data_IF_421432408817
#
_entry.id   IF_421432408817
#
_cell.length_a   1.000
_cell.length_b   1.000
_cell.length_c   1.000
_cell.angle_alpha   90.00
_cell.angle_beta   90.00
_cell.angle_gamma   90.00
#
_symmetry.space_group_name_H-M   'P 1'
#
loop_
_entity.id
_entity.type
_entity.pdbx_description
1 polymer ?
#
# COMPACT_ATOMS: atom_id res chain seq x y z
N UNK A 1 -51.04 16.11 63.50
CA UNK A 1 -51.40 14.72 63.84
C UNK A 1 -51.96 14.29 62.29
N UNK A 2 -51.83 12.93 62.54
CA UNK A 2 -52.57 12.03 61.50
C UNK A 2 -50.87 11.83 60.50
N UNK A 3 -50.26 10.93 60.52
CA UNK A 3 -49.80 9.58 59.60
C UNK A 3 -50.81 9.19 59.04
N UNK A 4 -49.94 8.86 57.19
CA UNK A 4 -50.41 7.21 57.03
C UNK A 4 -49.06 7.39 56.22
N UNK A 5 -48.28 5.98 56.92
CA UNK A 5 -47.26 4.93 56.01
C UNK A 5 -47.81 4.06 55.28
N UNK A 6 -48.20 3.63 54.33
CA UNK A 6 -48.27 2.45 53.91
C UNK A 6 -47.09 2.05 52.56
N UNK A 7 -47.22 0.81 52.71
CA UNK A 7 -45.73 0.22 52.08
C UNK A 7 -45.87 -0.40 50.68
N UNK A 8 -44.96 -0.96 49.91
CA UNK A 8 -44.13 -2.35 49.60
C UNK A 8 -43.86 -2.25 47.64
N UNK A 9 -42.85 -2.29 48.16
CA UNK A 9 -41.74 -3.33 47.13
C UNK A 9 -42.48 -3.66 45.83
N UNK A 10 -41.87 -3.49 44.58
CA UNK A 10 -40.88 -4.40 43.73
C UNK A 10 -40.32 -4.38 42.48
N UNK A 11 -39.26 -4.63 41.88
CA UNK A 11 -38.19 -5.10 40.83
C UNK A 11 -37.82 -4.62 40.19
N UNK A 12 -36.56 -4.88 39.56
CA UNK A 12 -35.80 -4.44 38.88
C UNK A 12 -35.94 -4.57 37.37
N UNK A 13 -35.36 -3.57 36.62
CA UNK A 13 -34.69 -3.28 35.18
C UNK A 13 -34.00 -2.02 35.03
N UNK A 14 -32.86 -1.80 34.59
CA UNK A 14 -32.46 -2.11 33.85
C UNK A 14 -31.70 -1.45 32.90
N UNK A 15 -30.18 -0.81 32.97
CA UNK A 15 -29.73 0.43 32.07
C UNK A 15 -28.58 -0.61 31.89
N UNK A 16 -28.29 -1.68 30.98
CA UNK A 16 -26.97 -2.25 30.56
C UNK A 16 -26.01 -0.75 30.15
N UNK A 17 -25.13 -0.72 30.76
CA UNK A 17 -23.81 0.42 30.24
C UNK A 17 -23.09 -0.36 29.31
N UNK A 18 -23.79 -0.81 28.10
CA UNK A 18 -23.13 -1.75 27.31
C UNK A 18 -21.58 -0.55 26.49
N UNK A 19 -20.39 -0.61 26.79
CA UNK A 19 -19.10 0.13 26.39
C UNK A 19 -19.58 -0.75 24.91
N UNK A 20 -19.96 0.68 24.09
CA UNK A 20 -20.06 0.66 22.75
C UNK A 20 -18.47 0.40 22.49
N UNK A 21 -17.81 -0.63 22.26
CA UNK A 21 -16.64 -0.69 21.54
C UNK A 21 -17.11 -0.75 20.07
N UNK A 22 -17.78 0.17 19.83
CA UNK A 22 -17.99 -0.01 17.81
C UNK A 22 -16.40 0.75 17.53
N UNK A 23 -15.89 -0.61 17.19
CA UNK A 23 -14.59 -0.40 16.31
C UNK A 23 -15.35 0.73 15.34
N UNK A 24 -14.75 1.86 15.39
CA UNK A 24 -14.87 2.65 14.19
C UNK A 24 -14.61 2.15 13.09
N UNK A 25 -15.30 1.84 12.00
CA UNK A 25 -15.99 1.31 10.59
C UNK A 25 -14.35 1.95 10.23
N UNK A 26 -13.33 0.10 10.02
CA UNK A 26 -12.67 0.67 9.05
C UNK A 26 -12.48 1.47 7.96
N UNK A 27 -12.22 2.59 7.79
CA UNK A 27 -11.93 3.51 6.82
C UNK A 27 -11.85 2.69 5.48
N UNK A 28 -12.44 2.55 4.60
CA UNK A 28 -11.97 1.39 3.39
C UNK A 28 -11.71 2.74 2.93
N UNK A 29 -11.80 3.98 2.70
CA UNK A 29 -11.92 5.06 1.49
C UNK A 29 -10.82 6.25 2.56
N UNK A 30 -9.48 6.38 2.35
CA UNK A 30 -8.99 7.40 2.76
C UNK A 30 -8.68 8.01 1.91
N UNK A 31 -9.31 9.15 1.47
CA UNK A 31 -9.06 9.68 -0.03
C UNK A 31 -7.49 10.86 0.10
N UNK A 32 -7.05 11.30 0.73
CA UNK A 32 -6.04 11.75 1.33
C UNK A 32 -4.94 11.06 1.06
N UNK A 33 -4.98 9.84 2.08
CA UNK A 33 -3.94 8.54 2.21
C UNK A 33 -4.20 8.11 0.51
N UNK A 34 -4.95 8.02 -0.43
CA UNK A 34 -4.98 7.46 -1.80
C UNK A 34 -4.48 8.16 -2.82
N UNK A 35 -4.99 9.93 -2.71
CA UNK A 35 -4.00 10.62 -3.20
C UNK A 35 -2.43 10.54 -2.91
N UNK A 36 -1.94 10.77 -1.47
CA UNK A 36 -0.31 10.65 -1.18
C UNK A 36 -0.29 9.36 -1.74
N UNK A 37 -0.41 7.88 -1.96
CA UNK A 37 0.02 7.06 -2.06
C UNK A 37 0.24 6.63 -4.04
N UNK A 38 -0.88 7.07 -4.60
CA UNK A 38 -1.02 7.41 -6.09
C UNK A 38 0.11 8.24 -6.16
N UNK A 39 0.49 9.40 -5.52
CA UNK A 39 1.49 10.55 -6.20
C UNK A 39 3.03 9.10 -6.21
N UNK A 40 3.28 8.70 -4.59
CA UNK A 40 4.13 7.66 -4.45
C UNK A 40 4.05 6.44 -5.59
N UNK A 41 3.28 6.15 -6.07
CA UNK A 41 2.99 4.87 -6.90
C UNK A 41 3.84 5.75 -8.46
N UNK A 42 2.92 7.08 -8.79
CA UNK A 42 3.89 7.87 -10.04
C UNK A 42 5.40 7.78 -9.86
N UNK A 43 5.93 8.42 -8.69
CA UNK A 43 7.21 9.06 -8.56
C UNK A 43 7.99 7.53 -8.68
N UNK A 44 7.18 6.48 -8.27
CA UNK A 44 8.07 5.28 -8.29
C UNK A 44 8.20 5.05 -10.00
N UNK A 45 7.47 4.64 -10.69
CA UNK A 45 7.37 4.67 -12.23
C UNK A 45 7.81 5.55 -12.82
N UNK A 46 8.47 6.34 -12.58
CA UNK A 46 8.83 7.97 -13.11
C UNK A 46 10.67 7.35 -12.78
N UNK A 47 10.93 6.89 -11.45
CA UNK A 47 12.18 6.82 -10.81
C UNK A 47 12.95 5.44 -11.93
N UNK A 48 11.68 4.63 -12.18
CA UNK A 48 12.19 3.13 -12.20
C UNK A 48 12.33 3.37 -14.07
N UNK A 49 11.65 3.89 -14.77
CA UNK A 49 12.11 4.61 -15.86
C UNK A 49 12.58 5.22 -16.20
N UNK A 50 13.35 5.69 -15.38
CA UNK A 50 14.94 6.69 -15.35
C UNK A 50 16.44 6.03 -15.07
N UNK A 51 16.03 4.52 -15.11
CA UNK A 51 16.92 3.67 -15.32
C UNK A 51 17.88 4.33 -13.81
N UNK A 52 17.47 5.14 -13.14
CA UNK A 52 18.42 5.27 -11.70
C UNK A 52 17.98 4.35 -10.65
N UNK A 53 18.96 3.71 -10.16
CA UNK A 53 18.52 2.49 -8.92
C UNK A 53 18.45 4.06 -8.29
N UNK A 54 19.01 4.41 -7.80
CA UNK A 54 19.12 5.28 -6.44
C UNK A 54 17.76 6.39 -6.25
N UNK A 55 17.39 6.67 -7.31
CA UNK A 55 16.10 7.50 -7.29
C UNK A 55 14.91 6.46 -6.82
N UNK A 56 15.30 5.39 -7.86
CA UNK A 56 14.03 4.03 -7.42
C UNK A 56 14.20 3.85 -6.31
N UNK A 57 15.18 3.78 -5.06
CA UNK A 57 15.00 3.05 -4.05
C UNK A 57 14.79 4.31 -3.39
N UNK A 58 14.75 5.29 -3.65
CA UNK A 58 14.47 6.78 -2.36
C UNK A 58 13.26 6.75 -2.60
N UNK A 59 12.34 5.63 -3.62
CA UNK A 59 10.48 6.11 -3.97
C UNK A 59 9.94 4.96 -3.08
N UNK A 60 10.89 3.65 -2.04
CA UNK A 60 10.52 2.61 -1.22
C UNK A 60 10.17 3.09 0.19
N UNK A 61 9.98 2.17 1.08
CA UNK A 61 9.69 2.09 2.30
C UNK A 61 10.31 0.80 2.32
N UNK A 62 11.45 0.90 3.65
CA UNK A 62 12.07 -0.10 4.16
C UNK A 62 11.68 -0.58 5.48
N UNK A 63 12.02 -1.71 5.53
CA UNK A 63 12.44 -3.34 4.98
C UNK A 63 10.97 -3.37 4.15
N UNK A 64 11.94 -3.24 2.42
CA UNK A 64 11.29 -3.29 1.31
C UNK A 64 11.25 -5.01 1.36
N UNK A 65 9.59 -5.39 0.43
CA UNK A 65 9.63 -7.14 0.54
C UNK A 65 9.11 -6.67 -1.00
N UNK A 66 9.83 -7.56 -1.66
CA UNK A 66 9.86 -8.17 -3.12
C UNK A 66 8.87 -9.57 -3.02
N UNK A 67 7.68 -9.92 -3.99
CA UNK A 67 7.26 -11.23 -4.12
C UNK A 67 7.74 -11.66 -5.73
N UNK A 68 8.52 -11.87 -6.39
CA UNK A 68 8.86 -12.20 -7.78
C UNK A 68 9.39 -13.94 -8.52
N UNK A 69 9.06 -14.69 -9.25
CA UNK A 69 9.85 -15.23 -9.77
C UNK A 69 10.18 -16.22 -8.65
N UNK A 70 9.39 -16.98 -8.33
CA UNK A 70 9.00 -18.14 -7.18
C UNK A 70 10.08 -17.66 -5.95
N UNK A 71 10.67 -16.44 -5.77
CA UNK A 71 11.17 -16.23 -4.41
C UNK A 71 10.80 -14.60 -3.82
N UNK A 72 11.27 -14.58 -2.49
CA UNK A 72 10.67 -13.46 -1.51
C UNK A 72 12.32 -12.94 -1.27
N UNK A 73 12.08 -11.41 -1.60
CA UNK A 73 13.63 -10.82 -1.31
C UNK A 73 13.12 -9.93 -0.41
N UNK A 74 14.12 -9.20 0.78
CA UNK A 74 13.82 -8.83 1.65
C UNK A 74 14.87 -7.23 1.35
N UNK A 75 15.25 -6.19 1.65
CA UNK A 75 16.15 -5.29 1.53
C UNK A 75 15.62 -4.75 2.53
N UNK A 76 16.59 -4.33 3.59
CA UNK A 76 16.72 -3.72 5.06
C UNK A 76 17.31 -2.29 4.92
N UNK A 77 17.40 -1.80 3.69
CA UNK A 77 17.71 -0.35 3.02
C UNK A 77 17.38 0.08 1.81
N UNK A 78 17.93 1.55 1.89
CA UNK A 78 18.21 1.83 0.04
C UNK A 78 19.36 1.34 -0.52
N UNK A 79 20.57 1.21 0.23
CA UNK A 79 21.57 1.14 -0.06
C UNK A 79 22.03 -0.65 -0.53
N UNK A 80 20.80 -1.65 0.47
CA UNK A 80 21.18 -2.62 0.18
C UNK A 80 20.06 -3.19 -1.10
N UNK A 81 18.72 -2.32 -1.33
CA UNK A 81 18.39 -2.51 -2.70
C UNK A 81 19.00 -1.89 -3.94
N UNK A 82 19.69 -0.70 -3.86
CA UNK A 82 20.40 -0.19 -5.06
C UNK A 82 21.47 -0.77 -5.66
N UNK A 83 22.31 -1.84 -4.48
CA UNK A 83 23.50 -2.76 -4.86
C UNK A 83 22.95 -4.10 -5.46
N UNK A 84 21.62 -4.61 -4.68
CA UNK A 84 20.85 -5.76 -5.69
C UNK A 84 20.37 -5.78 -6.60
N UNK A 85 19.59 -4.86 -7.24
CA UNK A 85 19.22 -4.07 -7.73
C UNK A 85 19.74 -3.33 -9.47
N UNK A 86 21.09 -3.34 -9.05
CA UNK A 86 21.87 -2.35 -9.83
C UNK A 86 21.61 -2.80 -11.46
N UNK A 87 21.74 -4.25 -12.03
CA UNK A 87 21.67 -4.29 -12.91
C UNK A 87 20.30 -4.61 -13.41
N UNK A 88 18.90 -3.97 -12.64
CA UNK A 88 17.96 -4.63 -13.32
C UNK A 88 17.09 -3.67 -14.62
N UNK A 89 17.45 -2.54 -15.20
CA UNK A 89 17.32 -2.02 -16.19
C UNK A 89 18.29 -2.89 -17.33
N UNK A 90 19.31 -3.45 -17.34
CA UNK A 90 19.46 -4.36 -18.43
C UNK A 90 19.51 -5.55 -18.77
N UNK A 91 19.03 -5.89 -17.43
CA UNK A 91 18.38 -7.39 -17.68
C UNK A 91 16.76 -7.39 -18.01
N UNK A 92 16.14 -6.33 -18.63
CA UNK A 92 14.96 -6.02 -18.90
C UNK A 92 15.06 -6.01 -20.42
N UNK A 93 16.24 -5.72 -21.02
CA UNK A 93 15.99 -5.76 -22.82
C UNK A 93 14.86 -6.64 -23.40
N UNK A 94 14.24 -6.47 -24.04
CA UNK A 94 14.64 -5.21 -24.82
C UNK A 94 13.57 -3.95 -24.66
N UNK A 95 13.51 -4.08 -22.86
CA UNK A 95 12.72 -2.91 -22.50
C UNK A 95 13.71 -1.88 -22.56
N UNK A 96 12.01 -0.77 -22.93
CA UNK A 96 12.78 1.07 -22.95
C UNK A 96 12.33 1.63 -21.48
N UNK A 97 10.51 1.48 -21.20
CA UNK A 97 9.43 2.13 -20.14
C UNK A 97 8.32 1.58 -19.74
N UNK A 98 7.82 1.64 -19.00
CA UNK A 98 6.86 1.43 -18.16
C UNK A 98 5.67 2.39 -17.82
N UNK A 99 4.46 1.66 -18.28
CA UNK A 99 3.37 2.68 -17.70
C UNK A 99 2.49 2.02 -16.56
N UNK A 100 1.39 2.41 -15.31
CA UNK A 100 0.58 1.82 -15.50
C UNK A 100 -0.73 1.96 -16.42
N UNK A 101 -1.06 0.72 -16.31
CA UNK A 101 -2.54 0.32 -17.57
C UNK A 101 -3.79 0.51 -16.49
N UNK A 102 -3.20 -0.15 -15.43
CA UNK A 102 -4.31 0.45 -14.07
C UNK A 102 -3.91 -0.03 -12.63
N UNK A 103 -4.50 1.04 -11.94
CA UNK A 103 -4.40 1.23 -10.54
C UNK A 103 -5.36 1.63 -9.62
N UNK A 104 -5.68 0.14 -9.25
CA UNK A 104 -6.85 0.21 -8.68
C UNK A 104 -6.48 0.47 -7.05
N UNK A 105 -7.44 0.81 -6.17
CA UNK A 105 -7.71 1.29 -4.91
C UNK A 105 -8.30 0.02 -4.58
N UNK A 106 -7.48 -0.67 -3.04
CA UNK A 106 -8.54 -1.55 -2.68
C UNK A 106 -8.82 -1.93 -1.20
N UNK A 107 -7.81 -1.21 -0.49
CA UNK A 107 -8.30 -0.77 1.02
C UNK A 107 -7.22 0.39 1.05
N UNK A 108 -7.89 1.61 1.98
CA UNK A 108 -6.93 2.73 1.88
C UNK A 108 -7.62 2.81 3.94
N UNK A 109 -6.12 3.52 4.33
CA UNK A 109 -6.35 4.10 5.58
C UNK A 109 -5.16 5.13 5.80
N UNK A 110 -5.08 5.87 6.95
CA UNK A 110 -4.44 7.11 7.04
C UNK A 110 -2.32 6.83 6.85
N UNK A 111 -2.34 5.84 6.82
CA UNK A 111 -0.71 5.46 6.55
C UNK A 111 -0.68 4.25 6.05
N UNK A 112 -1.75 4.21 5.29
CA UNK A 112 -1.25 2.85 4.36
C UNK A 112 -2.66 2.59 3.41
N UNK A 113 -2.21 2.05 2.15
CA UNK A 113 -2.74 2.15 0.90
C UNK A 113 -2.76 0.46 0.32
N UNK A 114 -3.02 -0.04 -0.39
CA UNK A 114 -3.45 -1.19 -1.13
C UNK A 114 -3.51 -1.45 -2.23
N UNK A 115 -3.14 -1.30 -3.34
CA UNK A 115 -3.45 -1.37 -4.79
C UNK A 115 -3.56 -2.81 -5.33
N UNK A 116 -4.72 -2.93 -6.39
CA UNK A 116 -4.42 -3.66 -7.70
C UNK A 116 -3.81 -3.31 -8.87
N UNK A 117 -2.80 -3.57 -9.48
CA UNK A 117 -2.36 -2.84 -10.09
C UNK A 117 -1.98 -3.90 -11.37
N UNK A 118 -2.08 -2.93 -12.51
CA UNK A 118 -1.38 -3.45 -14.25
C UNK A 118 -0.51 -2.48 -14.49
N UNK A 119 0.89 -2.73 -15.10
CA UNK A 119 1.68 -2.23 -15.28
C UNK A 119 2.27 -3.29 -16.59
N UNK A 120 2.43 -2.44 -17.68
CA UNK A 120 2.73 -2.23 -18.98
C UNK A 120 4.04 -2.16 -19.08
N UNK A 121 5.30 -3.10 -19.96
CA UNK A 121 6.56 -2.49 -20.12
C UNK A 121 6.38 -2.66 -22.04
N UNK A 122 6.64 -1.99 -22.36
CA UNK A 122 7.05 -1.41 -23.78
C UNK A 122 9.02 -1.27 -24.58
N UNK A 123 8.99 -1.50 -25.62
CA UNK A 123 10.13 -1.17 -26.34
C UNK A 123 10.22 0.54 -27.12
N UNK A 124 11.50 0.35 -27.25
CA UNK A 124 11.90 1.41 -28.01
C UNK A 124 10.62 1.99 -29.16
N UNK A 125 10.28 1.40 -29.96
CA UNK A 125 9.31 0.95 -30.92
C UNK A 125 7.74 1.91 -30.28
N UNK A 126 7.71 1.75 -29.07
CA UNK A 126 6.19 1.81 -28.49
C UNK A 126 5.60 0.50 -28.38
N UNK A 127 6.24 -0.90 -29.01
CA UNK A 127 5.46 -1.89 -28.69
C UNK A 127 5.20 -2.47 -27.01
N UNK A 128 3.96 -3.19 -27.10
CA UNK A 128 3.82 -3.91 -25.85
C UNK A 128 4.85 -4.79 -25.79
N UNK A 129 5.77 -4.99 -24.73
CA UNK A 129 6.47 -6.33 -24.80
C UNK A 129 6.04 -7.23 -22.85
N UNK A 130 5.20 -6.53 -22.60
CA UNK A 130 4.61 -7.61 -21.40
C UNK A 130 3.59 -6.76 -20.79
N UNK A 131 2.85 -7.48 -19.89
CA UNK A 131 1.32 -6.91 -19.25
C UNK A 131 1.32 -8.04 -17.96
N UNK A 132 1.71 -7.53 -16.43
CA UNK A 132 1.69 -7.70 -15.50
C UNK A 132 1.04 -7.43 -14.72
N UNK A 133 -0.08 -8.31 -13.91
CA UNK A 133 -1.07 -7.86 -12.61
C UNK A 133 0.06 -7.94 -11.66
N UNK A 134 -0.19 -7.13 -10.89
CA UNK A 134 0.47 -7.01 -9.36
C UNK A 134 -0.63 -6.52 -8.11
N UNK A 135 -0.11 -6.69 -6.82
CA UNK A 135 -0.40 -6.27 -5.89
C UNK A 135 0.84 -5.47 -5.26
N UNK A 136 0.36 -3.64 -4.86
CA UNK A 136 1.52 -3.10 -4.22
C UNK A 136 0.62 -2.51 -2.68
N UNK A 137 1.52 -2.95 -1.66
CA UNK A 137 1.73 -1.99 -0.31
C UNK A 137 1.95 -0.78 -0.33
N UNK A 138 1.31 0.76 -0.18
CA UNK A 138 1.88 1.71 0.05
C UNK A 138 1.71 2.35 1.08
N UNK A 139 2.72 2.85 1.92
CA UNK A 139 3.03 3.10 3.89
C UNK A 139 3.37 4.48 3.71
N UNK A 140 2.77 5.05 5.17
CA UNK A 140 3.31 6.35 5.28
C UNK A 140 4.29 6.02 6.94
N UNK A 141 5.53 6.15 6.17
CA UNK A 141 6.69 6.28 7.48
C UNK A 141 7.69 7.25 7.41
N UNK A 142 7.51 7.77 8.73
CA UNK A 142 8.42 8.86 9.37
C UNK A 142 8.19 10.04 8.20
N UNK A 143 7.45 10.44 7.63
CA UNK A 143 6.36 11.45 6.89
C UNK A 143 6.64 10.80 5.44
N UNK A 144 7.32 9.81 4.95
CA UNK A 144 7.32 9.39 3.72
C UNK A 144 6.39 8.14 3.03
N UNK A 145 5.71 8.70 2.02
CA UNK A 145 4.75 7.73 1.33
C UNK A 145 5.86 6.66 0.43
N UNK A 146 5.58 5.49 0.79
CA UNK A 146 6.89 4.65 -0.18
C UNK A 146 6.21 3.39 -0.52
N UNK A 147 6.41 2.86 -1.35
CA UNK A 147 6.49 1.29 -1.80
C UNK A 147 7.30 0.46 -0.58
N UNK A 148 6.30 -0.19 0.08
CA UNK A 148 6.93 -1.37 1.41
C UNK A 148 7.02 -2.61 0.86
N UNK A 149 6.00 -2.89 0.14
CA UNK A 149 5.85 -4.43 -0.86
C UNK A 149 5.30 -4.49 -1.99
N UNK A 150 5.77 -5.32 -2.60
CA UNK A 150 4.98 -5.55 -3.84
C UNK A 150 4.56 -7.04 -3.96
N UNK A 151 3.92 -7.86 -5.16
CA UNK A 151 4.37 -9.23 -5.74
C UNK A 151 3.74 -9.07 -7.67
N UNK A 152 4.53 -9.42 -8.20
CA UNK A 152 4.28 -9.36 -9.04
C UNK A 152 4.74 -10.40 -10.54
N UNK A 153 4.03 -10.70 -11.36
CA UNK A 153 4.06 -11.84 -12.24
C UNK A 153 4.65 -11.57 -13.13
N UNK A 154 5.55 -10.31 -13.28
CA UNK A 154 7.09 -9.90 -14.31
C UNK A 154 7.84 -11.02 -13.81
N UNK A 155 9.05 -11.08 -14.53
CA UNK A 155 9.78 -12.48 -14.20
C UNK A 155 10.94 -11.48 -13.39
#
# INVERSE_FOLDING_TARGET
MRMHVNRIRQLAAGVAVGWLLGGLPIHAQDRKAEAAARQAMDNFMAAFNSRDVHAWAATLNYPHVRFASNQVRIYQSAEEFARGDADYPKRLAPWDHSRWDSMQVIQSGPDKVHFAVIFVRFDVSGKEIGRFPSLYIVTLQNGHWGVQARSSFAP
#
